data_IF_669607030726
#
_entry.id   IF_669607030726
#
_cell.length_a   1.000
_cell.length_b   1.000
_cell.length_c   1.000
_cell.angle_alpha   90.00
_cell.angle_beta   90.00
_cell.angle_gamma   90.00
#
_symmetry.space_group_name_H-M   'P 1'
#
loop_
_entity.id
_entity.type
_entity.pdbx_description
1 polymer ?
#
# COMPACT_ATOMS: atom_id res chain seq x y z
N UNK A 1 -4.83 -12.85 -7.58
CA UNK A 1 -3.95 -12.20 -6.80
C UNK A 1 -5.09 -10.55 -7.12
N UNK A 2 -5.25 -9.44 -6.27
CA UNK A 2 -5.29 -8.31 -6.59
C UNK A 2 -4.92 -7.21 -5.60
N UNK A 3 -4.65 -5.98 -6.49
CA UNK A 3 -3.77 -4.89 -5.99
C UNK A 3 -5.46 -3.92 -5.56
N UNK A 4 -5.20 -3.13 -4.11
CA UNK A 4 -6.01 -1.61 -4.47
C UNK A 4 -5.15 -0.81 -5.70
N UNK A 5 -6.25 0.20 -6.25
CA UNK A 5 -6.26 1.03 -6.79
C UNK A 5 -4.87 2.25 -6.36
N UNK A 6 -4.25 2.43 -5.42
CA UNK A 6 -3.85 3.68 -4.67
C UNK A 6 -2.43 2.47 -4.42
N UNK A 7 -1.38 3.29 -4.29
CA UNK A 7 0.11 2.94 -4.18
C UNK A 7 0.89 4.19 -2.97
N UNK A 8 1.30 3.47 -1.94
CA UNK A 8 1.93 4.25 -1.15
C UNK A 8 3.69 4.76 -1.52
N UNK A 9 4.28 5.80 -1.60
CA UNK A 9 5.75 5.86 -1.75
C UNK A 9 6.41 6.44 -0.37
N UNK A 10 5.70 7.28 0.48
CA UNK A 10 6.50 7.59 1.60
C UNK A 10 5.27 8.02 2.91
N UNK A 11 5.36 8.32 3.48
CA UNK A 11 4.55 8.10 4.91
C UNK A 11 4.19 6.73 5.74
N UNK A 12 3.10 7.33 6.62
CA UNK A 12 2.39 5.93 7.79
C UNK A 12 1.44 5.48 7.29
N UNK A 13 0.66 4.53 6.63
CA UNK A 13 -0.45 4.15 5.74
C UNK A 13 -0.97 3.07 6.29
N UNK A 14 -2.34 2.61 6.87
CA UNK A 14 -2.99 1.78 7.89
C UNK A 14 -4.16 1.58 6.61
N UNK A 15 -4.23 -0.49 6.58
CA UNK A 15 -5.47 -0.60 6.26
C UNK A 15 -5.94 -1.89 6.74
N UNK A 16 -7.33 -1.87 7.45
CA UNK A 16 -7.88 -3.10 7.69
C UNK A 16 -7.93 -4.41 6.88
N UNK A 17 -8.11 -5.84 7.08
CA UNK A 17 -8.52 -6.78 6.39
C UNK A 17 -8.96 -7.73 7.48
N UNK A 18 -10.42 -7.72 7.09
CA UNK A 18 -11.15 -8.85 7.94
C UNK A 18 -11.28 -10.53 6.95
N UNK A 19 -10.97 -11.32 7.82
CA UNK A 19 -11.35 -12.62 6.81
C UNK A 19 -12.57 -12.91 7.48
N UNK A 20 -13.51 -13.29 6.16
CA UNK A 20 -14.73 -13.66 6.72
C UNK A 20 -15.20 -15.16 6.26
N UNK A 21 -14.79 -15.93 5.37
CA UNK A 21 -14.51 -17.33 5.43
C UNK A 21 -13.62 -17.82 5.31
N UNK A 22 -12.72 -18.84 5.79
CA UNK A 22 -11.80 -19.67 5.44
C UNK A 22 -11.82 -20.88 5.72
N UNK A 23 -12.64 -21.81 4.82
CA UNK A 23 -12.55 -23.61 4.98
C UNK A 23 -11.18 -24.10 5.44
N UNK A 24 -11.46 -25.69 5.51
CA UNK A 24 -10.11 -25.85 5.81
C UNK A 24 -9.51 -26.33 4.47
N UNK A 25 -8.27 -26.37 4.20
CA UNK A 25 -7.48 -26.36 3.30
C UNK A 25 -7.71 -25.08 2.00
N UNK A 26 -8.40 -23.73 2.73
CA UNK A 26 -8.13 -22.39 1.94
C UNK A 26 -6.73 -21.58 2.59
N UNK A 27 -6.30 -20.75 1.93
CA UNK A 27 -5.05 -19.24 2.85
C UNK A 27 -5.60 -18.24 2.30
N UNK A 28 -5.01 -17.16 2.53
CA UNK A 28 -5.20 -16.01 2.25
C UNK A 28 -3.57 -15.64 2.47
N UNK A 29 -2.94 -14.96 1.82
CA UNK A 29 -1.72 -13.90 1.82
C UNK A 29 -2.04 -12.56 1.78
N UNK A 30 -1.64 -11.95 2.76
CA UNK A 30 -2.49 -10.25 2.75
C UNK A 30 -1.17 -9.89 3.10
N UNK A 31 -1.02 -8.31 2.71
CA UNK A 31 0.24 -7.32 2.51
C UNK A 31 0.53 -6.66 1.80
N UNK A 32 1.61 -6.19 1.13
CA UNK A 32 1.92 -4.79 0.83
C UNK A 32 2.87 -5.56 -1.39
N UNK A 33 2.93 -4.96 -1.96
CA UNK A 33 3.82 -5.36 -3.24
C UNK A 33 3.59 -4.42 -3.95
N UNK A 34 5.30 -4.39 -4.30
CA UNK A 34 6.12 -3.00 -4.79
C UNK A 34 5.74 -3.36 -6.17
N UNK A 35 5.66 -2.07 -6.78
CA UNK A 35 5.19 -1.45 -8.24
C UNK A 35 6.57 -2.31 -9.31
N UNK A 36 6.19 -3.37 -9.98
CA UNK A 36 7.10 -4.34 -10.43
C UNK A 36 7.42 -5.81 -10.19
N UNK A 37 6.76 -6.30 -9.07
CA UNK A 37 7.22 -7.59 -8.43
C UNK A 37 6.02 -8.01 -9.42
N UNK A 38 6.31 -9.20 -10.36
CA UNK A 38 5.67 -10.72 -10.42
C UNK A 38 5.82 -11.41 -9.27
N UNK A 39 4.44 -11.65 -8.96
CA UNK A 39 4.70 -12.75 -7.57
C UNK A 39 5.33 -12.13 -6.38
N UNK A 40 4.53 -12.57 -4.98
CA UNK A 40 4.46 -12.88 -3.91
C UNK A 40 5.19 -13.80 -3.54
N UNK A 41 6.67 -14.16 -2.99
CA UNK A 41 7.07 -15.02 -2.29
C UNK A 41 5.94 -14.85 -0.45
N UNK A 42 5.34 -16.30 -0.24
CA UNK A 42 4.52 -16.68 0.86
C UNK A 42 4.70 -15.43 2.30
N UNK A 43 3.91 -14.70 2.54
CA UNK A 43 3.77 -14.30 4.00
C UNK A 43 2.73 -13.36 3.94
N UNK A 44 2.01 -13.04 5.38
CA UNK A 44 0.43 -13.22 5.91
C UNK A 44 0.66 -11.68 6.85
N UNK A 45 -0.61 -10.73 6.54
CA UNK A 45 -0.63 -9.52 7.57
C UNK A 45 -0.72 -8.33 6.74
N UNK A 46 -1.08 -7.16 7.97
CA UNK A 46 -1.42 -5.75 7.03
C UNK A 46 -0.41 -4.58 8.06
N UNK A 47 -0.12 -3.55 6.97
CA UNK A 47 1.13 -2.73 7.49
C UNK A 47 0.86 -1.78 7.66
N UNK A 48 1.50 -0.74 8.34
CA UNK A 48 1.67 0.80 8.54
C UNK A 48 2.77 0.99 8.23
N UNK A 49 3.59 1.84 7.04
CA UNK A 49 4.81 2.32 6.69
C UNK A 49 5.46 3.30 8.09
N UNK A 50 5.73 2.80 9.14
CA UNK A 50 6.33 4.08 10.14
C UNK A 50 7.79 4.92 9.09
N UNK A 51 8.49 5.99 9.66
CA UNK A 51 9.40 6.55 9.60
C UNK A 51 10.88 5.34 9.57
N UNK A 52 11.29 4.85 8.84
CA UNK A 52 12.35 3.88 9.13
C UNK A 52 11.72 2.80 8.19
N UNK A 53 11.23 2.75 7.23
CA UNK A 53 11.44 1.34 6.35
C UNK A 53 10.67 -0.03 6.71
N UNK A 54 9.77 -0.24 8.00
CA UNK A 54 9.37 -1.20 8.61
C UNK A 54 8.09 -1.36 8.12
N UNK A 55 7.88 -2.67 8.18
CA UNK A 55 6.33 -3.37 7.53
C UNK A 55 6.08 -3.92 9.33
N UNK A 56 4.72 -3.94 10.05
CA UNK A 56 4.24 -4.23 11.73
C UNK A 56 3.05 -4.79 10.85
N UNK A 57 2.60 -6.15 11.36
CA UNK A 57 1.37 -6.50 11.64
C UNK A 57 0.84 -6.39 12.64
N UNK A 58 -0.78 -6.03 12.69
CA UNK A 58 -1.40 -6.33 13.92
C UNK A 58 -2.76 -7.02 13.59
N UNK A 59 -3.00 -7.82 14.71
CA UNK A 59 -4.03 -9.11 14.63
C UNK A 59 -4.81 -8.14 16.13
N UNK A 60 -5.73 -7.94 15.74
CA UNK A 60 -7.18 -7.78 16.18
C UNK A 60 -6.64 -6.53 17.19
N UNK A 61 -5.64 -5.66 16.68
CA UNK A 61 -5.55 -4.37 17.25
C UNK A 61 -3.94 -4.61 18.43
N UNK A 62 -3.65 -5.65 18.47
CA UNK A 62 -2.47 -6.32 19.09
C UNK A 62 -1.20 -6.37 18.04
N UNK A 63 -0.03 -5.45 18.34
CA UNK A 63 1.24 -5.58 17.07
C UNK A 63 1.63 -7.55 17.20
N UNK A 64 1.48 -8.22 15.63
CA UNK A 64 2.73 -8.86 16.16
C UNK A 64 4.37 -8.92 15.77
N UNK A 65 4.65 -7.94 15.83
CA UNK A 65 5.82 -7.38 15.62
C UNK A 65 6.33 -6.67 14.37
N UNK A 66 7.41 -6.49 14.64
CA UNK A 66 7.99 -5.94 12.53
C UNK A 66 8.63 -7.27 12.15
N UNK A 67 7.62 -7.60 10.69
CA UNK A 67 7.60 -8.53 9.74
C UNK A 67 8.69 -8.36 8.79
N UNK A 68 8.93 -6.80 7.90
CA UNK A 68 9.94 -6.84 7.34
C UNK A 68 10.89 -5.25 7.68
N UNK A 69 12.12 -5.16 7.89
CA UNK A 69 12.71 -3.98 7.96
C UNK A 69 13.71 -3.81 6.83
N UNK A 70 14.03 -2.05 6.22
CA UNK A 70 14.69 -1.95 4.80
C UNK A 70 14.32 -2.43 3.89
N UNK A 71 12.93 -1.92 3.75
CA UNK A 71 12.34 -2.05 2.75
C UNK A 71 12.83 -1.28 1.56
N UNK A 72 13.08 -1.99 0.16
CA UNK A 72 13.71 -0.96 -1.11
C UNK A 72 12.62 0.38 -1.39
N UNK A 73 13.30 1.07 -1.82
CA UNK A 73 12.70 2.33 -2.17
C UNK A 73 11.82 1.68 -3.45
N UNK A 74 10.82 2.42 -3.06
CA UNK A 74 9.11 1.92 -4.28
C UNK A 74 7.89 2.42 -3.65
N UNK A 75 7.21 2.29 -4.79
CA UNK A 75 5.61 2.34 -4.59
C UNK A 75 5.32 1.13 -4.04
N UNK A 76 4.54 1.03 -2.76
CA UNK A 76 4.23 -0.22 -2.80
C UNK A 76 2.21 -0.20 -2.68
N UNK A 77 1.82 -1.21 -3.19
CA UNK A 77 0.37 -1.04 -3.17
C UNK A 77 0.12 -2.20 -2.06
N UNK A 78 -1.18 -2.38 -1.36
CA UNK A 78 -1.89 -3.22 -0.59
C UNK A 78 -2.48 -4.02 -1.33
N UNK A 79 -2.30 -5.84 -1.26
CA UNK A 79 -2.35 -6.69 -1.83
C UNK A 79 -2.63 -8.09 -0.93
N UNK A 80 -3.84 -8.71 -1.71
CA UNK A 80 -4.29 -9.84 -1.36
C UNK A 80 -4.43 -10.85 -2.31
N UNK A 81 -3.78 -12.02 -1.67
CA UNK A 81 -3.72 -13.23 -2.64
C UNK A 81 -4.62 -14.59 -2.12
N UNK A 82 -5.58 -14.80 -2.41
CA UNK A 82 -6.64 -15.85 -1.79
C UNK A 82 -6.04 -17.60 -2.65
N UNK A 83 -6.37 -18.45 -2.02
CA UNK A 83 -5.65 -19.32 -2.32
C UNK A 83 -7.27 -20.61 -2.11
N UNK A 84 -7.88 -20.65 -2.97
CA UNK A 84 -9.13 -21.57 -2.96
C UNK A 84 -10.18 -20.40 -2.58
N UNK A 85 -11.62 -21.09 -1.68
CA UNK A 85 -12.81 -20.60 -1.65
C UNK A 85 -12.60 -19.74 -0.64
N UNK A 86 -11.64 -18.65 0.20
CA UNK A 86 -11.81 -17.98 1.00
C UNK A 86 -12.28 -16.64 0.50
N UNK A 87 -13.23 -15.95 1.37
CA UNK A 87 -13.19 -14.37 1.06
C UNK A 87 -12.91 -13.56 2.46
N UNK A 88 -12.48 -12.48 2.31
CA UNK A 88 -11.80 -11.24 3.19
C UNK A 88 -12.43 -10.34 2.79
N UNK A 89 -12.36 -9.00 3.44
CA UNK A 89 -12.97 -8.11 2.92
C UNK A 89 -12.00 -6.89 3.47
N UNK A 90 -11.23 -5.88 2.65
CA UNK A 90 -10.76 -4.84 2.97
C UNK A 90 -11.52 -3.03 3.55
N UNK A 91 -11.02 -2.90 4.40
CA UNK A 91 -11.25 -2.10 4.81
C UNK A 91 -10.18 -1.07 5.14
N UNK A 92 -10.23 0.55 3.91
CA UNK A 92 -9.07 1.33 3.47
C UNK A 92 -9.18 2.38 5.02
N UNK A 93 -10.26 2.57 5.52
CA UNK A 93 -10.54 3.19 6.47
C UNK A 93 -11.74 4.70 6.22
N UNK A 94 -11.97 5.49 6.70
CA UNK A 94 -11.03 5.96 7.83
C UNK A 94 -11.61 5.20 9.30
N UNK A 95 -12.80 4.67 9.47
CA UNK A 95 -13.30 3.50 10.35
C UNK A 95 -12.55 2.93 10.62
N UNK A 96 -11.57 2.09 11.47
CA UNK A 96 -11.25 0.99 11.40
C UNK A 96 -11.88 0.21 12.82
N UNK A 97 -12.17 -0.91 12.77
CA UNK A 97 -12.43 -1.84 13.34
C UNK A 97 -11.49 -1.52 15.24
N UNK A 98 -10.48 -2.49 14.62
CA UNK A 98 -9.11 -2.24 15.71
C UNK A 98 -7.53 -1.49 14.81
N UNK A 99 -7.83 0.08 15.72
CA UNK A 99 -6.64 0.85 15.11
C UNK A 99 -6.06 0.68 15.67
N UNK A 100 -4.55 0.70 14.98
CA UNK A 100 -3.10 0.78 16.15
C UNK A 100 -3.17 2.32 17.25
N UNK A 101 -2.87 2.16 18.28
CA UNK A 101 -2.33 2.97 19.32
C UNK A 101 -1.29 3.35 19.52
N UNK A 102 -0.73 2.50 19.38
CA UNK A 102 1.23 3.06 19.47
C UNK A 102 1.59 3.67 18.40
N UNK A 103 0.85 3.78 17.46
CA UNK A 103 1.63 4.30 16.06
C UNK A 103 0.51 5.63 15.71
N UNK A 104 1.26 6.39 14.97
CA UNK A 104 0.65 7.60 13.99
C UNK A 104 0.43 7.15 12.78
N UNK A 105 -0.67 7.10 12.36
CA UNK A 105 -0.67 6.74 11.00
C UNK A 105 -1.88 7.50 9.76
N UNK A 106 -1.79 7.53 9.07
CA UNK A 106 -2.57 7.36 7.73
C UNK A 106 -3.93 6.67 7.35
N UNK A 107 -5.03 6.58 7.00
CA UNK A 107 -5.88 5.28 6.38
C UNK A 107 -5.63 5.79 4.98
N UNK A 108 -5.31 4.15 4.66
CA UNK A 108 -5.36 4.18 2.95
C UNK A 108 -6.57 4.70 2.13
N UNK A 109 -7.76 5.18 2.96
CA UNK A 109 -9.00 5.78 2.02
C UNK A 109 -7.75 7.64 1.62
N UNK A 110 -7.73 7.83 2.29
CA UNK A 110 -6.92 9.31 2.08
C UNK A 110 -5.59 9.54 0.97
N UNK A 111 -5.33 8.28 0.54
CA UNK A 111 -4.60 8.03 -0.56
C UNK A 111 -5.34 8.22 -1.67
N UNK A 112 -6.79 7.72 -1.91
CA UNK A 112 -7.98 7.97 -3.31
C UNK A 112 -7.18 9.51 -3.67
N UNK A 113 -7.33 10.73 -2.73
CA UNK A 113 -7.86 12.06 -3.13
C UNK A 113 -6.16 12.25 -3.67
N UNK A 114 -4.80 11.98 -2.65
CA UNK A 114 -3.40 12.33 -2.93
C UNK A 114 -3.34 11.97 -4.42
N UNK A 115 -3.64 10.80 -4.63
CA UNK A 115 -3.27 10.20 -5.80
C UNK A 115 -3.72 10.47 -7.29
N UNK A 116 -4.79 10.81 -7.38
CA UNK A 116 -5.83 11.62 -8.01
C UNK A 116 -4.99 12.87 -8.62
N UNK A 117 -4.82 13.72 -7.28
CA UNK A 117 -4.23 15.30 -7.26
C UNK A 117 -2.85 15.17 -8.21
N UNK A 118 -2.05 13.57 -7.58
CA UNK A 118 -0.91 13.89 -8.46
C UNK A 118 -0.78 13.25 -10.09
N UNK A 119 -1.80 12.57 -10.33
CA UNK A 119 -2.02 12.45 -11.63
C UNK A 119 -2.52 13.34 -12.35
N UNK A 120 -3.30 14.17 -12.13
CA UNK A 120 -4.07 14.99 -12.82
C UNK A 120 -2.98 16.38 -12.67
N UNK A 121 -2.19 16.43 -12.18
CA UNK A 121 -1.09 17.24 -12.06
C UNK A 121 -0.30 16.94 -12.61
N UNK A 122 0.36 15.65 -12.93
CA UNK A 122 1.12 15.07 -13.92
C UNK A 122 0.73 15.14 -15.81
N UNK A 123 -0.56 15.03 -15.48
CA UNK A 123 -1.18 14.85 -17.28
C UNK A 123 -0.88 16.72 -17.38
N UNK A 124 -1.68 17.34 -16.16
CA UNK A 124 -1.47 19.13 -17.03
C UNK A 124 -0.06 19.44 -17.33
N UNK A 125 1.12 18.90 -16.10
CA UNK A 125 2.67 19.00 -16.21
C UNK A 125 2.85 18.20 -17.85
N UNK A 126 2.35 17.41 -17.88
CA UNK A 126 3.23 16.91 -19.66
C UNK A 126 2.58 17.59 -20.56
N UNK A 127 1.24 18.12 -20.43
CA UNK A 127 0.41 18.89 -21.44
C UNK A 127 0.99 20.05 -21.58
N UNK A 128 1.49 20.62 -20.69
CA UNK A 128 2.47 22.17 -20.38
C UNK A 128 4.12 21.75 -21.11
N UNK A 129 4.47 20.59 -20.77
CA UNK A 129 5.88 20.39 -21.77
C UNK A 129 5.96 19.86 -23.01
N UNK A 130 4.95 19.70 -23.20
CA UNK A 130 4.64 19.01 -24.30
C UNK A 130 4.54 20.59 -25.30
N UNK A 131 3.77 21.04 -24.61
CA UNK A 131 2.95 22.83 -25.72
C UNK A 131 4.11 23.55 -25.75
N UNK A 132 4.91 23.87 -24.93
CA UNK A 132 5.80 25.15 -24.19
C UNK A 132 7.50 24.39 -24.62
N UNK A 133 7.70 23.64 -24.99
CA UNK A 133 9.49 23.22 -24.95
C UNK A 133 9.55 22.00 -25.54
N UNK A 134 9.76 21.52 -27.00
CA UNK A 134 10.19 20.03 -27.59
C UNK A 134 11.82 19.59 -26.55
N UNK A 135 11.48 18.86 -25.68
CA UNK A 135 12.38 18.18 -24.83
C UNK A 135 13.30 19.30 -24.43
N UNK A 136 13.37 20.17 -23.75
CA UNK A 136 14.45 20.41 -22.38
C UNK A 136 14.34 20.03 -21.17
N UNK A 137 14.76 18.58 -20.48
CA UNK A 137 15.13 18.56 -19.68
C UNK A 137 16.56 19.01 -18.62
N UNK A 138 15.97 19.54 -17.90
CA UNK A 138 17.09 20.44 -17.05
C UNK A 138 18.27 19.42 -16.97
N UNK A 139 19.76 20.39 -16.90
CA UNK A 139 20.84 19.72 -17.05
C UNK A 139 21.13 19.22 -15.42
N UNK A 140 21.38 17.91 -15.23
CA UNK A 140 21.89 16.98 -14.16
C UNK A 140 22.87 17.68 -13.38
N UNK A 141 22.70 17.72 -12.34
CA UNK A 141 23.83 18.20 -10.91
C UNK A 141 25.08 17.90 -11.79
N UNK A 142 25.98 18.32 -11.95
CA UNK A 142 27.32 18.38 -12.02
C UNK A 142 28.38 17.99 -10.87
#
# INVERSE_FOLDING_TARGET
>A
MVRASHGIRKGSWFFEVTVEEMPPETAARLGWQPAGAAGLRQVQLLVAQQEGHAMIFYKNGVSQGVAFENLFEGMYFPAISLYKSCTVSVNFGPHFKHPPKELKYQPMSDMGWGAVIEHTLADMLYHVETDVDGRRSPPGPC
#
